data_IF_140354118882
#
_entry.id   IF_140354118882
#
_cell.length_a   1.000
_cell.length_b   1.000
_cell.length_c   1.000
_cell.angle_alpha   90.00
_cell.angle_beta   90.00
_cell.angle_gamma   90.00
#
_symmetry.space_group_name_H-M   'P 1'
#
loop_
_entity.id
_entity.type
_entity.pdbx_description
1 polymer ?
#
# COMPACT_ATOMS: atom_id res chain seq x y z
N UNK A 1 9.45 -10.37 10.11
CA UNK A 1 10.71 -11.11 10.14
C UNK A 1 11.71 -10.25 10.04
N UNK A 2 11.77 -8.89 9.10
CA UNK A 2 13.00 -7.87 8.88
C UNK A 2 13.27 -7.32 9.76
N UNK A 3 12.27 -6.75 10.80
CA UNK A 3 12.50 -5.64 12.22
C UNK A 3 13.60 -6.98 13.14
N UNK A 4 13.31 -8.13 12.85
CA UNK A 4 13.85 -8.91 14.12
C UNK A 4 14.97 -9.20 13.31
N UNK A 5 15.70 -8.73 12.30
CA UNK A 5 16.76 -9.65 11.80
C UNK A 5 17.01 -11.17 11.23
N UNK A 6 16.16 -11.77 11.75
CA UNK A 6 15.81 -13.12 11.03
C UNK A 6 16.16 -13.32 9.12
N UNK A 7 17.34 -14.48 9.19
CA UNK A 7 17.26 -15.00 8.26
C UNK A 7 18.00 -14.10 7.27
N UNK A 8 18.30 -13.13 7.58
CA UNK A 8 19.11 -11.80 6.54
C UNK A 8 20.23 -12.21 6.10
N UNK A 9 20.94 -13.20 7.03
CA UNK A 9 22.72 -13.87 6.12
C UNK A 9 22.65 -14.60 4.70
N UNK A 10 21.21 -15.09 4.66
CA UNK A 10 21.18 -15.75 3.70
C UNK A 10 21.40 -14.93 2.35
N UNK A 11 21.04 -13.61 2.32
CA UNK A 11 20.55 -12.73 1.01
C UNK A 11 22.19 -11.90 1.09
N UNK A 12 22.25 -11.37 2.71
CA UNK A 12 23.50 -10.59 2.40
C UNK A 12 24.67 -11.71 1.96
N UNK A 13 24.70 -13.13 2.05
CA UNK A 13 25.84 -13.71 1.97
C UNK A 13 25.95 -13.80 0.18
N UNK A 14 24.89 -13.61 -0.71
CA UNK A 14 24.95 -14.09 -1.88
C UNK A 14 25.33 -11.97 -2.44
N UNK A 15 25.64 -11.42 -1.62
CA UNK A 15 25.93 -9.68 -1.66
C UNK A 15 25.30 -8.86 -2.14
N UNK A 16 23.52 -8.89 -1.44
CA UNK A 16 22.47 -8.21 -1.05
C UNK A 16 23.11 -7.06 -0.11
N UNK A 17 22.85 -6.11 -0.40
CA UNK A 17 22.66 -4.49 0.41
C UNK A 17 21.72 -4.90 1.91
N UNK A 18 22.30 -4.37 2.86
CA UNK A 18 21.19 -4.59 3.90
C UNK A 18 19.99 -3.10 3.78
N UNK A 19 20.59 -2.33 2.75
CA UNK A 19 19.82 -1.09 2.90
C UNK A 19 18.55 -1.44 1.34
N UNK A 20 18.89 -2.47 -0.12
CA UNK A 20 18.05 -2.85 -0.43
C UNK A 20 16.59 -3.50 0.00
N UNK A 21 16.71 -4.07 1.55
CA UNK A 21 15.71 -4.32 2.10
C UNK A 21 15.03 -3.48 2.70
N UNK A 22 15.28 -2.47 3.25
CA UNK A 22 14.06 -1.04 3.68
C UNK A 22 13.50 -0.21 2.28
N UNK A 23 14.75 -0.70 0.96
CA UNK A 23 14.43 0.26 -0.20
C UNK A 23 12.91 -0.40 -0.84
N UNK A 24 13.10 -1.83 -0.77
CA UNK A 24 11.85 -3.13 -1.40
C UNK A 24 10.73 -2.34 -0.13
N UNK A 25 10.99 -2.17 1.25
CA UNK A 25 9.88 -1.99 1.76
C UNK A 25 9.07 -1.33 1.93
N UNK A 26 9.84 0.20 1.56
CA UNK A 26 9.33 1.52 0.96
C UNK A 26 8.47 1.14 -0.37
N UNK A 27 9.14 0.49 -1.10
CA UNK A 27 8.17 0.35 -2.37
C UNK A 27 7.09 -0.40 -2.74
N UNK A 28 6.88 -1.39 -1.59
CA UNK A 28 5.73 -2.23 -1.30
C UNK A 28 4.43 -1.17 -0.27
N UNK A 29 5.24 -0.38 0.19
CA UNK A 29 4.28 0.78 1.11
C UNK A 29 3.79 1.43 0.29
N UNK A 30 4.56 1.79 -0.93
CA UNK A 30 3.77 2.97 -1.97
C UNK A 30 2.99 2.41 -3.04
N UNK A 31 3.12 1.26 -3.06
CA UNK A 31 2.05 0.54 -3.96
C UNK A 31 1.28 0.07 -3.39
N UNK A 32 0.79 -0.26 -1.69
CA UNK A 32 0.05 -0.61 -1.08
C UNK A 32 -0.81 1.20 -1.06
N UNK A 33 -0.17 2.09 -0.90
CA UNK A 33 -0.64 3.34 -0.81
C UNK A 33 -1.48 3.71 -2.24
N UNK A 34 -0.87 3.61 -3.35
CA UNK A 34 -1.18 4.00 -4.54
C UNK A 34 -2.76 3.54 -4.72
N UNK A 35 -2.65 1.36 -3.84
CA UNK A 35 -3.74 0.96 -4.14
C UNK A 35 -5.41 1.62 -3.20
N UNK A 36 -5.21 2.17 -2.13
CA UNK A 36 -5.40 2.62 -1.03
C UNK A 36 -5.89 3.69 -1.50
N UNK A 37 -5.28 4.61 -2.11
CA UNK A 37 -5.74 6.20 -2.64
C UNK A 37 -6.95 5.80 -4.07
N UNK A 38 -6.82 5.43 -4.64
CA UNK A 38 -7.75 4.47 -5.71
C UNK A 38 -8.75 4.10 -4.77
N UNK A 39 -8.78 3.20 -4.05
CA UNK A 39 -10.16 2.43 -3.45
C UNK A 39 -10.77 3.92 -2.86
N UNK A 40 -10.36 5.14 -2.18
CA UNK A 40 -10.61 5.75 -1.73
C UNK A 40 -10.77 7.23 -2.67
N UNK A 41 -10.36 6.99 -3.29
CA UNK A 41 -10.95 7.62 -4.56
C UNK A 41 -12.33 7.23 -5.18
N UNK A 42 -12.82 6.12 -5.62
CA UNK A 42 -13.61 5.78 -5.99
C UNK A 42 -15.31 5.88 -5.02
N UNK A 43 -14.88 5.52 -3.57
CA UNK A 43 -15.38 5.67 -2.14
C UNK A 43 -16.68 7.04 -1.78
N UNK A 44 -15.47 7.64 -2.59
CA UNK A 44 -15.91 9.49 -2.94
C UNK A 44 -16.90 9.58 -3.64
N UNK A 45 -16.31 8.67 -4.99
CA UNK A 45 -17.70 9.38 -6.07
C UNK A 45 -18.90 8.81 -5.90
N UNK A 46 -18.30 7.00 -5.15
CA UNK A 46 -19.71 6.26 -5.49
C UNK A 46 -20.57 6.61 -4.18
N UNK A 47 -19.94 7.27 -2.83
CA UNK A 47 -21.03 8.17 -2.19
C UNK A 47 -21.44 9.55 -2.76
N UNK A 48 -20.69 10.39 -2.80
CA UNK A 48 -21.61 11.56 -3.81
C UNK A 48 -22.94 10.92 -4.67
N UNK A 49 -22.85 10.00 -5.54
CA UNK A 49 -24.04 9.17 -6.53
C UNK A 49 -25.50 8.70 -5.59
N UNK A 50 -24.59 8.24 -4.38
CA UNK A 50 -25.88 7.19 -3.69
C UNK A 50 -26.37 8.47 -3.05
N UNK A 51 -25.89 9.47 -2.47
CA UNK A 51 -26.38 11.07 -1.60
C UNK A 51 -27.17 11.57 -2.69
N UNK A 52 -27.25 12.03 -4.16
CA UNK A 52 -27.98 12.59 -5.69
C UNK A 52 -28.80 11.72 -5.24
N UNK A 53 -29.04 9.77 -5.55
CA UNK A 53 -30.51 9.46 -5.90
C UNK A 53 -30.97 9.16 -4.99
N UNK A 54 -30.48 9.98 -3.80
CA UNK A 54 -31.96 9.61 -2.13
C UNK A 54 -32.05 10.86 -2.16
N UNK A 55 -31.38 12.02 -2.78
CA UNK A 55 -32.11 13.56 -2.74
C UNK A 55 -33.12 13.60 -4.00
N UNK A 56 -33.23 12.63 -5.42
CA UNK A 56 -33.91 12.89 -6.42
C UNK A 56 -35.55 12.12 -5.69
N UNK A 57 -35.22 11.19 -5.23
CA UNK A 57 -35.91 10.08 -4.85
C UNK A 57 -37.40 10.45 -4.04
N UNK A 58 -37.03 11.86 -3.10
CA UNK A 58 -38.24 12.74 -2.02
C UNK A 58 -38.90 13.64 -3.13
#
# INVERSE_FOLDING_TARGET
MFKRKAYLHWYTGEGMDIMEFSEAESNTQDLIAEYQQYQEANVDEDEEVEAHEDEEAE
#
